data_IF_429761765835
#
_entry.id   IF_429761765835
#
_cell.length_a   1.000
_cell.length_b   1.000
_cell.length_c   1.000
_cell.angle_alpha   90.00
_cell.angle_beta   90.00
_cell.angle_gamma   90.00
#
_symmetry.space_group_name_H-M   'P 1'
#
loop_
_entity.id
_entity.type
_entity.pdbx_description
1 polymer ?
#
# COMPACT_ATOMS: atom_id res chain seq x y z
N UNK A 1 10.91 -3.73 17.62
CA UNK A 1 9.31 -4.69 16.39
C UNK A 1 9.85 -5.47 16.09
N UNK A 2 10.10 -6.88 15.86
CA UNK A 2 10.47 -7.88 15.68
C UNK A 2 10.43 -8.53 14.39
N UNK A 3 11.14 -8.60 13.34
CA UNK A 3 11.52 -9.55 12.06
C UNK A 3 9.73 -9.63 11.62
N UNK A 4 8.69 -10.62 12.41
CA UNK A 4 7.99 -11.11 12.11
C UNK A 4 6.31 -10.28 12.33
N UNK A 5 6.80 -8.78 13.28
CA UNK A 5 5.77 -7.84 12.97
C UNK A 5 6.11 -6.98 11.54
N UNK A 6 7.19 -6.92 11.37
CA UNK A 6 7.39 -6.17 10.33
C UNK A 6 6.88 -7.32 8.79
N UNK A 7 7.12 -8.35 9.06
CA UNK A 7 6.52 -8.98 8.28
C UNK A 7 5.02 -8.72 7.90
N UNK A 8 3.93 -8.69 8.96
CA UNK A 8 2.85 -8.26 9.20
C UNK A 8 2.22 -7.20 8.52
N UNK A 9 2.86 -6.18 8.79
CA UNK A 9 3.29 -4.92 8.17
C UNK A 9 3.13 -4.79 6.77
N UNK A 10 3.88 -5.66 6.34
CA UNK A 10 4.65 -5.34 4.66
C UNK A 10 3.28 -6.18 4.02
N UNK A 11 3.20 -7.41 4.54
CA UNK A 11 2.11 -7.88 4.04
C UNK A 11 0.51 -7.16 4.11
N UNK A 12 -0.02 -6.22 5.29
CA UNK A 12 -1.15 -5.68 5.29
C UNK A 12 -1.01 -4.51 4.39
N UNK A 13 0.14 -4.01 4.04
CA UNK A 13 0.48 -2.87 3.08
C UNK A 13 -0.20 -3.26 1.79
N UNK A 14 0.69 -4.34 0.97
CA UNK A 14 0.77 -5.35 -0.07
C UNK A 14 -0.99 -5.55 0.06
N UNK A 15 -1.73 -6.19 1.04
CA UNK A 15 -3.16 -5.89 0.76
C UNK A 15 -4.06 -5.03 0.57
N UNK A 16 -3.84 -4.10 1.25
CA UNK A 16 -4.38 -2.36 1.15
C UNK A 16 -4.42 -2.04 -0.61
N UNK A 17 -2.61 -2.06 -0.72
CA UNK A 17 -2.71 -1.59 -2.40
C UNK A 17 -3.08 -2.62 -3.49
N UNK A 18 -3.78 -3.87 -3.40
CA UNK A 18 -4.32 -4.93 -3.81
C UNK A 18 -5.76 -4.27 -4.16
N UNK A 19 -6.09 -4.28 -2.75
CA UNK A 19 -7.80 -3.55 -2.72
C UNK A 19 -7.94 -2.17 -3.47
N UNK A 20 -6.83 -0.95 -3.62
CA UNK A 20 -6.96 0.28 -4.24
C UNK A 20 -6.72 0.15 -5.69
N UNK A 21 -5.73 -0.72 -6.09
CA UNK A 21 -5.85 -1.00 -7.23
C UNK A 21 -7.41 -1.77 -7.91
N UNK A 22 -8.44 -2.52 -7.09
CA UNK A 22 -9.15 -3.42 -7.48
C UNK A 22 -10.31 -1.88 -7.30
N UNK A 23 -10.53 -1.36 -6.31
CA UNK A 23 -11.05 0.16 -6.49
C UNK A 23 -11.25 0.72 -7.35
N UNK A 24 -9.65 1.38 -8.14
CA UNK A 24 -9.66 1.93 -9.34
C UNK A 24 -9.66 1.37 -10.25
N UNK A 25 -9.69 -0.47 -10.65
CA UNK A 25 -10.47 -0.60 -11.70
C UNK A 25 -12.27 -0.63 -11.96
N UNK A 26 -13.02 -0.86 -10.47
CA UNK A 26 -14.23 -1.01 -10.52
C UNK A 26 -14.33 0.78 -10.29
N UNK A 27 -14.09 1.52 -10.78
CA UNK A 27 -14.27 3.44 -10.62
C UNK A 27 -15.30 3.51 -11.42
N UNK A 28 -14.47 2.95 -12.80
CA UNK A 28 -16.10 3.24 -14.08
C UNK A 28 -15.32 4.83 -14.59
N UNK A 29 -14.21 5.42 -14.27
CA UNK A 29 -14.08 6.43 -14.43
C UNK A 29 -14.01 7.48 -13.70
N UNK A 30 -14.68 7.23 -12.60
CA UNK A 30 -15.11 8.17 -11.85
C UNK A 30 -14.13 8.83 -10.47
N UNK A 31 -14.03 10.04 -12.00
CA UNK A 31 -12.40 10.79 -11.63
C UNK A 31 -12.49 11.43 -9.55
N UNK A 32 -12.90 11.27 -9.07
CA UNK A 32 -12.85 11.24 -7.42
C UNK A 32 -12.57 10.34 -6.96
N UNK A 33 -13.19 9.14 -7.32
CA UNK A 33 -12.84 7.82 -7.02
C UNK A 33 -11.22 7.29 -7.67
N UNK A 34 -10.54 7.71 -8.51
CA UNK A 34 -9.35 7.67 -9.40
C UNK A 34 -8.40 8.62 -8.63
N UNK A 35 -8.73 9.41 -8.60
CA UNK A 35 -7.70 10.37 -8.09
C UNK A 35 -7.17 9.81 -6.26
N UNK A 36 -8.46 9.81 -6.09
CA UNK A 36 -8.32 9.37 -4.36
C UNK A 36 -7.56 7.89 -4.33
N UNK A 37 -7.65 6.67 -5.40
CA UNK A 37 -6.76 5.63 -5.42
C UNK A 37 -5.86 6.13 -5.74
N UNK A 38 -5.56 6.84 -6.74
CA UNK A 38 -3.83 6.78 -7.11
C UNK A 38 -3.35 7.97 -5.54
N UNK A 39 -3.45 8.85 -5.01
CA UNK A 39 -2.69 9.37 -3.65
C UNK A 39 -2.98 8.36 -2.53
N UNK A 40 -3.62 7.19 -2.35
CA UNK A 40 -3.74 6.01 -1.48
C UNK A 40 -2.10 5.14 -1.98
N UNK A 41 -2.06 4.79 -3.24
CA UNK A 41 -1.10 4.35 -4.14
C UNK A 41 0.24 5.32 -3.54
N UNK A 42 0.05 6.28 -4.17
CA UNK A 42 1.41 7.11 -3.65
C UNK A 42 1.81 6.97 -1.85
N UNK A 43 0.71 7.01 -1.46
CA UNK A 43 1.18 6.86 0.38
C UNK A 43 1.62 5.50 0.19
N UNK A 44 0.93 4.37 -0.12
CA UNK A 44 1.39 3.31 0.50
C UNK A 44 2.63 2.60 -0.15
N UNK A 45 3.42 2.81 -1.22
CA UNK A 45 4.66 3.34 -2.33
C UNK A 45 5.56 3.59 -0.77
N UNK A 46 5.37 4.95 -0.36
CA UNK A 46 5.99 4.91 0.85
C UNK A 46 6.29 4.25 1.59
N UNK A 47 5.29 3.46 2.41
CA UNK A 47 5.10 3.10 3.64
C UNK A 47 5.42 1.68 3.31
N UNK A 48 6.13 0.82 1.54
CA UNK A 48 6.31 -0.11 1.57
C UNK A 48 8.09 -0.02 1.38
N UNK A 49 9.02 1.70 1.18
CA UNK A 49 9.82 1.59 1.47
C UNK A 49 10.46 1.49 2.30
N UNK A 50 9.51 2.66 3.26
CA UNK A 50 10.09 2.24 4.59
C UNK A 50 9.81 1.10 5.71
N UNK A 51 8.92 0.37 5.14
CA UNK A 51 8.77 -1.03 5.57
C UNK A 51 10.10 -1.74 5.12
N UNK A 52 10.89 -1.64 3.72
CA UNK A 52 11.54 -2.25 3.37
C UNK A 52 12.95 -1.68 3.89
N UNK A 53 13.01 -0.79 4.10
CA UNK A 53 14.18 0.01 4.65
C UNK A 53 14.74 -0.50 6.33
N UNK A 54 13.97 -0.65 7.30
CA UNK A 54 13.80 -1.05 8.23
C UNK A 54 13.91 -2.95 8.24
N UNK A 55 13.65 -3.90 7.25
CA UNK A 55 13.49 -5.01 7.25
C UNK A 55 15.09 -5.42 6.96
N UNK A 56 15.92 -4.64 5.79
CA UNK A 56 17.36 -4.69 6.02
C UNK A 56 18.30 -4.44 6.59
N UNK A 57 17.86 -3.89 7.87
CA UNK A 57 18.05 -3.66 9.18
C UNK A 57 18.39 -4.70 10.97
N UNK A 58 16.92 -5.17 10.05
CA UNK A 58 17.15 -6.58 11.11
C UNK A 58 16.78 -7.92 11.32
#
# INVERSE_FOLDING_TARGET
MTRRELGKLDTRIKTIKKATQELKQLSGGIQAIDRNAERILASLKMLEINVSDVKDLI
#
